data_IF_332634566791
#
_entry.id   IF_332634566791
#
_cell.length_a   1.000
_cell.length_b   1.000
_cell.length_c   1.000
_cell.angle_alpha   90.00
_cell.angle_beta   90.00
_cell.angle_gamma   90.00
#
_symmetry.space_group_name_H-M   'P 1'
#
loop_
_entity.id
_entity.type
_entity.pdbx_description
1 polymer ?
#
# COMPACT_ATOMS: atom_id res chain seq x y z
N UNK A 1 -55.64 -70.32 35.83
CA UNK A 1 -55.16 -69.53 34.66
C UNK A 1 -54.10 -68.37 35.40
N UNK A 2 -52.91 -68.09 35.37
CA UNK A 2 -52.11 -66.93 36.19
C UNK A 2 -52.30 -65.81 35.82
N UNK A 3 -52.29 -64.93 36.45
CA UNK A 3 -52.33 -63.25 35.97
C UNK A 3 -51.00 -62.84 34.91
N UNK A 4 -51.42 -62.06 34.06
CA UNK A 4 -50.82 -61.41 33.23
C UNK A 4 -49.92 -60.19 33.40
N UNK A 5 -48.71 -60.16 33.05
CA UNK A 5 -47.68 -59.18 33.76
C UNK A 5 -47.80 -57.80 33.03
N UNK A 6 -47.48 -56.69 33.89
CA UNK A 6 -47.99 -55.15 33.44
C UNK A 6 -46.84 -55.03 32.74
N UNK A 7 -47.20 -54.36 31.83
CA UNK A 7 -46.23 -53.55 30.48
C UNK A 7 -45.51 -52.16 31.42
N UNK A 8 -44.02 -52.07 31.56
CA UNK A 8 -43.94 -51.26 32.08
C UNK A 8 -43.33 -50.02 30.67
N UNK A 9 -44.20 -48.91 31.33
CA UNK A 9 -43.77 -47.77 29.75
C UNK A 9 -42.55 -47.19 30.72
N UNK A 10 -41.27 -46.85 29.73
CA UNK A 10 -40.31 -46.29 29.86
C UNK A 10 -40.57 -45.09 28.83
N UNK A 11 -40.49 -44.14 29.61
CA UNK A 11 -40.48 -42.88 28.87
C UNK A 11 -39.11 -42.27 28.86
N UNK A 12 -38.55 -42.27 27.47
CA UNK A 12 -37.64 -41.51 27.39
C UNK A 12 -37.37 -39.78 27.21
N UNK A 13 -36.94 -39.67 28.20
CA UNK A 13 -36.74 -38.24 28.62
C UNK A 13 -35.46 -37.79 27.49
N UNK A 14 -36.36 -37.24 26.54
CA UNK A 14 -34.95 -36.79 25.67
C UNK A 14 -34.94 -35.18 26.37
N UNK A 15 -33.55 -35.18 26.80
CA UNK A 15 -33.62 -33.57 27.59
C UNK A 15 -32.71 -32.74 26.08
N UNK A 16 -33.87 -31.78 25.90
CA UNK A 16 -33.58 -30.78 25.20
C UNK A 16 -32.68 -29.56 25.90
N UNK A 17 -31.46 -29.20 25.23
CA UNK A 17 -30.61 -28.88 25.70
C UNK A 17 -31.04 -27.40 25.25
N UNK A 18 -31.90 -26.39 26.19
CA UNK A 18 -32.03 -25.21 26.15
C UNK A 18 -31.30 -24.34 26.08
N UNK A 19 -30.43 -24.02 25.22
CA UNK A 19 -29.14 -22.61 25.01
C UNK A 19 -30.04 -22.04 25.29
N UNK A 20 -29.78 -20.97 26.50
CA UNK A 20 -30.28 -19.66 26.76
C UNK A 20 -29.82 -18.66 26.12
N UNK A 21 -30.15 -17.91 25.52
CA UNK A 21 -29.71 -16.52 24.59
C UNK A 21 -28.31 -16.15 25.30
N UNK A 22 -28.43 -16.20 26.58
CA UNK A 22 -27.23 -15.69 27.35
C UNK A 22 -25.94 -16.62 26.78
N UNK A 23 -25.70 -17.31 27.44
CA UNK A 23 -25.11 -18.60 26.80
C UNK A 23 -24.70 -18.49 25.38
N UNK A 24 -25.56 -18.41 24.00
CA UNK A 24 -24.62 -17.74 23.00
C UNK A 24 -23.69 -17.16 23.02
N UNK A 25 -24.76 -15.34 23.65
CA UNK A 25 -23.96 -14.30 23.70
C UNK A 25 -22.37 -14.76 24.34
N UNK A 26 -22.23 -15.51 25.52
CA UNK A 26 -20.54 -15.70 26.36
C UNK A 26 -20.15 -16.15 25.52
N UNK A 27 -20.50 -17.43 24.54
CA UNK A 27 -20.09 -17.98 23.55
C UNK A 27 -19.71 -17.60 22.36
N UNK A 28 -20.00 -16.28 21.90
CA UNK A 28 -20.02 -15.69 21.08
C UNK A 28 -18.24 -14.69 21.60
N UNK A 29 -18.64 -14.17 22.51
CA UNK A 29 -17.62 -13.32 23.09
C UNK A 29 -16.36 -13.83 23.41
N UNK A 30 -16.51 -15.50 24.09
CA UNK A 30 -15.12 -15.98 24.37
C UNK A 30 -14.59 -16.38 22.89
N UNK A 31 -15.65 -16.92 21.81
CA UNK A 31 -15.11 -17.24 20.69
C UNK A 31 -14.10 -16.02 19.85
N UNK A 32 -14.80 -14.86 19.69
CA UNK A 32 -14.31 -12.90 19.85
C UNK A 32 -12.83 -12.89 20.04
N UNK A 33 -12.79 -13.36 21.47
CA UNK A 33 -11.47 -13.50 22.10
C UNK A 33 -10.30 -13.98 22.08
N UNK A 34 -10.74 -15.55 21.75
CA UNK A 34 -10.39 -16.64 21.12
C UNK A 34 -9.59 -15.69 19.87
N UNK A 35 -10.27 -15.42 18.36
CA UNK A 35 -10.01 -15.28 17.15
C UNK A 35 -8.72 -14.07 17.85
N UNK A 36 -9.45 -12.65 18.62
CA UNK A 36 -8.40 -11.46 19.14
C UNK A 36 -6.94 -12.20 19.35
N UNK A 37 -6.83 -13.22 20.57
CA UNK A 37 -6.07 -13.13 20.89
C UNK A 37 -5.19 -14.24 20.05
N UNK A 38 -5.37 -15.25 18.95
CA UNK A 38 -5.25 -15.54 17.93
C UNK A 38 -4.60 -14.76 16.88
N UNK A 39 -5.13 -13.64 16.30
CA UNK A 39 -4.57 -12.20 16.10
C UNK A 39 -3.25 -12.03 16.46
N UNK A 40 -3.26 -11.40 17.59
CA UNK A 40 -1.78 -10.88 18.83
C UNK A 40 -0.87 -11.88 18.85
N UNK A 41 -1.17 -13.35 18.73
CA UNK A 41 -0.11 -14.56 18.23
C UNK A 41 0.51 -14.69 16.89
N UNK A 42 -0.30 -14.51 16.20
CA UNK A 42 -0.06 -14.78 14.67
C UNK A 42 0.62 -13.34 14.10
N UNK A 43 0.33 -12.23 14.73
CA UNK A 43 1.27 -11.08 14.33
C UNK A 43 2.10 -11.24 14.37
N UNK A 44 3.50 -10.98 13.33
CA UNK A 44 4.36 -10.90 14.15
C UNK A 44 4.76 -9.64 15.02
N UNK A 45 4.97 -9.55 15.94
CA UNK A 45 5.74 -8.26 16.86
C UNK A 45 6.85 -7.49 16.12
N UNK A 46 6.39 -6.76 15.60
CA UNK A 46 7.35 -5.72 14.81
C UNK A 46 7.93 -4.76 16.10
N UNK A 47 8.82 -5.09 17.08
CA UNK A 47 9.72 -4.17 18.10
C UNK A 47 10.47 -3.74 16.94
N UNK A 48 10.34 -2.73 16.84
CA UNK A 48 10.85 -1.55 16.34
C UNK A 48 11.77 -0.86 17.12
N UNK A 49 12.98 -1.23 17.79
CA UNK A 49 13.64 -0.79 18.48
C UNK A 49 14.13 0.61 17.73
N UNK A 50 13.51 1.80 18.25
CA UNK A 50 13.82 2.94 17.87
C UNK A 50 15.38 3.22 18.14
N UNK A 51 16.69 3.06 17.53
CA UNK A 51 17.55 3.37 17.63
C UNK A 51 17.68 5.02 17.48
N UNK A 52 18.41 5.42 18.66
CA UNK A 52 18.29 7.33 18.01
C UNK A 52 19.57 7.09 17.25
N UNK A 53 19.35 8.21 16.69
CA UNK A 53 20.06 8.71 15.04
C UNK A 53 21.62 9.56 16.12
N UNK A 54 22.81 8.87 15.70
CA UNK A 54 24.08 9.25 15.65
C UNK A 54 24.58 10.10 14.43
N UNK A 55 24.67 10.97 13.97
CA UNK A 55 25.30 11.74 12.83
C UNK A 55 26.40 11.22 12.73
N UNK A 56 27.55 10.68 13.40
CA UNK A 56 28.65 10.14 13.26
C UNK A 56 29.14 8.64 12.64
N UNK A 57 28.32 8.42 12.76
CA UNK A 57 27.80 6.79 12.14
C UNK A 57 27.66 6.71 10.40
N UNK A 58 27.19 7.92 9.77
CA UNK A 58 26.96 8.13 8.32
C UNK A 58 27.94 7.20 7.54
N UNK A 59 29.15 6.68 7.51
CA UNK A 59 29.95 6.28 7.18
C UNK A 59 29.62 4.72 6.76
N UNK A 60 29.06 3.82 7.68
CA UNK A 60 28.84 2.25 7.88
C UNK A 60 27.11 2.14 7.03
N UNK A 61 27.37 1.48 6.42
CA UNK A 61 25.92 0.60 5.66
C UNK A 61 25.35 0.16 6.74
N UNK A 62 23.38 0.84 7.04
CA UNK A 62 23.37 0.61 8.38
C UNK A 62 23.48 -1.17 8.30
N UNK A 63 23.68 -1.60 9.85
CA UNK A 63 23.85 -2.70 10.17
C UNK A 63 22.74 -3.45 10.14
N UNK A 64 21.28 -2.65 9.88
CA UNK A 64 20.04 -3.25 9.61
C UNK A 64 19.52 -2.45 8.28
N UNK A 65 19.88 -3.00 7.10
CA UNK A 65 19.23 -1.92 5.88
C UNK A 65 18.09 -2.92 5.90
N UNK A 66 16.85 -2.25 5.64
CA UNK A 66 15.40 -2.35 5.15
C UNK A 66 15.72 -3.62 3.91
N UNK A 67 15.58 -4.45 4.03
CA UNK A 67 15.44 -5.17 2.16
C UNK A 67 13.85 -4.74 1.78
N UNK A 68 14.18 -4.43 0.05
CA UNK A 68 12.49 -4.01 -0.40
C UNK A 68 12.66 -4.55 -1.42
N UNK A 69 11.68 -5.17 -1.84
CA UNK A 69 11.02 -5.36 -2.81
C UNK A 69 10.58 -4.68 -3.61
N UNK A 70 10.88 -4.66 -4.64
CA UNK A 70 10.05 -3.37 -5.85
C UNK A 70 9.01 -4.05 -6.37
N UNK A 71 7.66 -3.76 -6.36
CA UNK A 71 6.46 -4.56 -7.43
C UNK A 71 6.85 -4.81 -8.63
N UNK A 72 6.77 -5.68 -9.43
CA UNK A 72 6.60 -5.04 -10.61
C UNK A 72 5.38 -4.50 -11.62
N UNK A 73 5.78 -3.36 -11.21
CA UNK A 73 4.49 -2.90 -11.96
C UNK A 73 4.87 -2.47 -13.75
N UNK A 74 4.60 -2.03 -14.29
CA UNK A 74 4.45 -1.25 -15.73
C UNK A 74 4.84 -0.37 -15.82
N UNK A 75 5.95 0.86 -16.18
CA UNK A 75 6.58 1.82 -16.57
C UNK A 75 5.51 2.95 -16.68
N UNK A 76 4.56 2.77 -16.92
CA UNK A 76 3.35 3.70 -17.36
C UNK A 76 2.50 4.06 -16.23
N UNK A 77 2.82 3.55 -15.19
CA UNK A 77 2.70 3.59 -13.50
C UNK A 77 3.51 4.90 -12.97
N UNK A 78 5.06 4.69 -13.15
CA UNK A 78 5.96 5.62 -12.73
C UNK A 78 6.41 6.90 -13.43
N UNK A 79 7.98 6.74 -14.37
CA UNK A 79 8.87 7.27 -15.11
C UNK A 79 8.22 7.77 -16.34
N UNK A 80 7.21 6.58 -17.11
CA UNK A 80 6.57 6.61 -18.27
C UNK A 80 5.30 7.57 -17.68
N UNK A 81 4.53 7.33 -16.78
CA UNK A 81 3.56 8.51 -16.17
C UNK A 81 4.45 9.98 -16.25
N UNK A 82 5.62 10.06 -15.59
CA UNK A 82 6.45 11.30 -15.93
C UNK A 82 6.54 11.89 -17.49
N UNK A 83 6.94 10.34 -18.31
CA UNK A 83 7.17 11.04 -19.22
C UNK A 83 5.98 11.45 -20.36
N UNK A 84 4.65 11.11 -19.63
CA UNK A 84 3.09 11.82 -20.22
C UNK A 84 3.16 13.29 -19.98
N UNK A 85 3.35 13.29 -18.51
CA UNK A 85 3.23 14.67 -17.97
C UNK A 85 4.35 15.45 -19.38
N UNK A 86 5.29 15.42 -18.99
CA UNK A 86 6.20 16.12 -19.87
C UNK A 86 5.64 16.35 -21.25
N UNK A 87 5.30 15.70 -22.08
CA UNK A 87 4.46 15.54 -23.58
C UNK A 87 3.56 16.09 -23.50
N UNK A 88 2.93 16.44 -22.51
CA UNK A 88 0.89 16.80 -22.18
C UNK A 88 1.48 18.40 -22.71
N UNK A 89 0.62 19.10 -23.60
CA UNK A 89 0.71 20.51 -23.72
C UNK A 89 -0.03 21.40 -22.97
N UNK A 90 -0.39 20.56 -22.10
CA UNK A 90 -1.56 21.35 -20.42
C UNK A 90 -0.60 22.29 -20.25
N UNK A 91 -1.12 23.13 -19.94
CA UNK A 91 -0.19 24.52 -19.13
C UNK A 91 -1.36 24.02 -18.12
N UNK A 92 -0.75 23.52 -17.15
CA UNK A 92 -1.41 23.79 -15.59
C UNK A 92 -2.04 25.37 -15.39
N UNK A 93 -3.59 25.26 -15.27
CA UNK A 93 -3.93 26.59 -15.18
C UNK A 93 -4.09 27.09 -13.73
N UNK A 94 -3.58 26.24 -12.93
CA UNK A 94 -3.37 26.32 -11.18
C UNK A 94 -1.94 27.28 -10.92
N UNK A 95 -1.18 26.82 -12.02
CA UNK A 95 0.04 27.96 -11.72
C UNK A 95 0.07 29.23 -12.40
N UNK A 96 0.00 29.90 -11.42
CA UNK A 96 0.23 31.41 -12.31
C UNK A 96 1.58 31.68 -13.26
N UNK A 97 1.83 31.88 -13.88
CA UNK A 97 2.95 32.29 -14.85
C UNK A 97 3.80 33.24 -14.27
N UNK A 98 4.66 32.62 -13.39
CA UNK A 98 5.44 33.38 -12.65
C UNK A 98 6.45 33.89 -14.03
N UNK A 99 6.65 35.47 -14.14
CA UNK A 99 7.66 35.35 -15.24
C UNK A 99 9.09 35.69 -14.66
N UNK A 100 9.26 35.47 -13.67
CA UNK A 100 10.96 35.16 -12.90
C UNK A 100 11.03 33.62 -13.05
N UNK A 101 9.84 32.71 -12.67
CA UNK A 101 10.44 31.46 -12.59
C UNK A 101 9.97 30.85 -14.49
N UNK A 102 10.73 30.65 -14.89
CA UNK A 102 10.80 30.31 -16.44
C UNK A 102 10.68 28.31 -16.23
N UNK A 103 9.69 28.34 -15.66
CA UNK A 103 9.02 26.08 -15.37
C UNK A 103 8.99 25.76 -17.03
N UNK A 104 9.59 26.56 -18.06
CA UNK A 104 9.56 25.90 -19.70
C UNK A 104 10.70 25.21 -20.37
N UNK A 105 11.63 24.68 -18.97
CA UNK A 105 12.30 23.21 -19.11
C UNK A 105 11.55 22.26 -19.62
N UNK A 106 11.29 22.24 -20.84
CA UNK A 106 10.46 20.28 -21.31
C UNK A 106 12.13 19.36 -21.10
N UNK A 107 11.92 18.45 -20.61
CA UNK A 107 13.11 17.58 -20.01
C UNK A 107 13.20 16.83 -21.39
N UNK A 108 14.58 16.41 -22.02
CA UNK A 108 14.55 15.94 -23.19
C UNK A 108 13.85 14.67 -22.81
N UNK A 109 13.71 13.68 -23.96
CA UNK A 109 13.19 12.18 -23.51
C UNK A 109 14.14 11.26 -22.82
N UNK A 110 14.50 10.97 -21.33
CA UNK A 110 15.53 10.73 -20.70
C UNK A 110 14.53 8.83 -20.01
N UNK A 111 15.27 8.45 -20.04
CA UNK A 111 14.90 7.12 -19.31
C UNK A 111 14.29 7.34 -17.71
N UNK A 112 15.28 8.53 -17.07
CA UNK A 112 14.98 8.57 -15.93
C UNK A 112 14.33 10.57 -16.00
N UNK A 113 13.12 10.76 -16.57
CA UNK A 113 12.98 12.33 -16.48
C UNK A 113 12.85 12.88 -14.98
N UNK A 114 12.79 14.41 -15.22
CA UNK A 114 12.82 14.91 -13.61
C UNK A 114 11.51 15.18 -13.24
N UNK A 115 11.25 14.83 -11.72
CA UNK A 115 10.71 15.16 -11.68
C UNK A 115 9.29 16.67 -11.40
N UNK A 116 8.29 16.92 -11.40
CA UNK A 116 7.56 18.55 -12.15
C UNK A 116 8.73 19.25 -10.56
N UNK A 117 8.80 20.46 -11.44
CA UNK A 117 9.42 22.04 -10.58
C UNK A 117 8.17 22.42 -10.01
N UNK A 118 6.61 22.03 -10.38
CA UNK A 118 5.21 23.04 -9.74
C UNK A 118 5.60 22.61 -8.50
N UNK A 119 5.73 23.54 -7.27
CA UNK A 119 5.35 23.35 -6.00
C UNK A 119 4.10 22.77 -5.50
N UNK A 120 3.40 22.51 -5.75
CA UNK A 120 1.78 21.70 -5.68
C UNK A 120 2.77 20.26 -5.67
N UNK A 121 2.93 19.56 -6.86
CA UNK A 121 3.18 18.29 -7.00
C UNK A 121 4.27 18.43 -6.65
N UNK A 122 6.00 18.94 -6.81
CA UNK A 122 6.69 18.70 -6.21
C UNK A 122 6.97 18.29 -4.06
N UNK A 123 5.77 18.97 -3.45
CA UNK A 123 6.23 18.46 -2.59
C UNK A 123 5.78 17.22 -1.83
N UNK A 124 4.88 16.28 -3.06
CA UNK A 124 4.90 15.42 -2.96
C UNK A 124 5.25 13.97 -4.24
N UNK A 125 6.58 14.24 -3.94
CA UNK A 125 7.70 13.49 -4.72
C UNK A 125 8.24 12.15 -4.30
N UNK A 126 8.06 12.26 -3.25
CA UNK A 126 8.62 10.63 -2.15
C UNK A 126 8.55 9.70 -3.28
N UNK A 127 7.51 8.87 -3.65
CA UNK A 127 7.50 7.79 -4.91
C UNK A 127 8.41 8.00 -5.58
N UNK A 128 8.72 9.28 -6.22
CA UNK A 128 10.02 9.40 -7.32
C UNK A 128 11.16 9.15 -6.85
N UNK A 129 11.39 9.64 -5.79
CA UNK A 129 12.84 9.51 -4.95
C UNK A 129 13.39 8.01 -4.32
N UNK A 130 12.20 7.70 -3.90
CA UNK A 130 12.19 5.93 -3.29
C UNK A 130 12.43 5.02 -4.30
N UNK A 131 11.42 5.42 -5.86
CA UNK A 131 12.22 4.66 -6.90
C UNK A 131 13.03 4.76 -7.64
N UNK A 132 13.91 5.97 -7.80
CA UNK A 132 14.95 6.72 -8.35
C UNK A 132 16.47 5.77 -7.21
N UNK A 133 15.92 5.93 -5.81
CA UNK A 133 16.77 5.48 -4.90
C UNK A 133 16.81 4.16 -5.18
N UNK A 134 16.14 2.78 -5.54
CA UNK A 134 15.61 1.33 -5.74
C UNK A 134 15.92 0.84 -6.71
N UNK A 135 15.81 1.96 -7.80
CA UNK A 135 16.31 1.26 -9.38
C UNK A 135 18.03 1.89 -9.45
N UNK A 136 18.87 2.26 -8.45
CA UNK A 136 20.03 2.88 -8.84
C UNK A 136 21.10 1.36 -8.50
N UNK A 137 21.80 1.24 -8.86
CA UNK A 137 22.43 -0.18 -8.96
C UNK A 137 23.33 0.50 -7.53
N UNK A 138 23.36 -0.86 -6.32
CA UNK A 138 23.72 -0.97 -5.44
C UNK A 138 25.10 -0.06 -5.05
N UNK A 139 25.84 -0.42 -5.59
CA UNK A 139 27.42 0.02 -5.87
C UNK A 139 27.36 1.61 -5.61
N UNK A 140 26.16 2.57 -6.21
CA UNK A 140 26.67 4.01 -6.47
C UNK A 140 25.14 4.20 -5.13
N UNK A 141 24.40 3.42 -4.16
CA UNK A 141 23.47 4.04 -3.51
C UNK A 141 24.22 4.06 -2.02
N UNK A 142 25.55 4.85 -1.58
CA UNK A 142 26.04 4.97 -0.73
C UNK A 142 25.66 6.00 1.02
N UNK A 143 24.17 5.82 0.57
CA UNK A 143 23.54 6.77 1.50
C UNK A 143 22.35 6.23 1.32
N UNK A 144 22.10 5.20 0.99
CA UNK A 144 20.76 4.46 1.02
C UNK A 144 20.55 3.71 2.49
N UNK A 145 19.07 3.96 3.01
CA UNK A 145 18.77 3.36 4.14
C UNK A 145 18.24 1.93 4.05
N UNK A 146 17.77 1.90 2.43
CA UNK A 146 17.14 0.43 2.15
C UNK A 146 18.11 -0.26 1.43
N UNK A 147 17.96 -1.68 1.33
CA UNK A 147 18.81 -2.59 0.11
C UNK A 147 17.66 -3.06 -0.78
N UNK A 148 17.48 -3.11 -1.94
CA UNK A 148 16.67 -3.60 -2.73
C UNK A 148 17.08 -5.02 -2.94
N UNK A 149 16.21 -5.44 -2.66
CA UNK A 149 15.97 -7.14 -2.96
C UNK A 149 15.19 -7.87 -4.22
N UNK A 150 15.80 -8.43 -5.06
CA UNK A 150 15.10 -9.27 -6.17
C UNK A 150 14.23 -10.16 -6.56
N UNK A 151 14.01 -10.95 -4.95
CA UNK A 151 12.92 -12.17 -4.62
C UNK A 151 12.53 -11.65 -3.45
N UNK A 152 11.02 -11.43 -3.42
CA UNK A 152 10.03 -11.11 -2.98
C UNK A 152 10.17 -11.88 -1.28
N UNK A 153 10.76 -13.14 -1.46
CA UNK A 153 11.26 -13.98 -0.25
C UNK A 153 11.87 -12.91 1.24
N UNK A 154 12.45 -12.33 0.03
CA UNK A 154 13.74 -11.82 1.35
C UNK A 154 13.68 -10.96 1.70
N UNK A 155 12.60 -9.78 1.16
CA UNK A 155 11.44 -8.57 1.57
C UNK A 155 11.10 -8.53 2.72
N UNK A 156 11.91 -7.16 3.98
CA UNK A 156 10.82 -7.70 4.56
C UNK A 156 9.58 -6.32 4.84
N UNK A 157 9.66 -5.67 3.30
CA UNK A 157 8.55 -4.78 2.90
C UNK A 157 8.49 -4.96 1.05
N UNK A 158 7.28 -4.70 0.40
CA UNK A 158 7.30 -4.38 -0.99
C UNK A 158 6.73 -3.21 -1.28
N UNK A 159 8.00 -2.37 -1.97
CA UNK A 159 7.24 -1.17 -2.39
C UNK A 159 6.48 -1.15 -3.43
N UNK A 160 5.20 -0.14 -3.49
CA UNK A 160 4.54 0.07 -5.18
C UNK A 160 4.86 1.00 -5.51
N UNK A 161 5.82 0.66 -6.74
CA UNK A 161 6.07 2.44 -7.08
C UNK A 161 5.19 2.77 -8.22
N UNK A 162 3.86 3.12 -7.63
CA UNK A 162 3.05 3.63 -8.33
C UNK A 162 2.97 5.66 -8.38
N UNK A 163 3.36 6.59 -8.82
CA UNK A 163 3.67 7.42 -8.98
C UNK A 163 1.98 8.22 -8.51
N UNK A 164 1.44 7.79 -7.92
CA UNK A 164 -0.21 8.00 -7.63
C UNK A 164 -0.39 10.04 -7.22
N UNK A 165 0.67 11.00 -6.90
CA UNK A 165 0.12 11.68 -6.75
C UNK A 165 -0.07 12.57 -8.20
N UNK A 166 1.41 12.37 -8.78
CA UNK A 166 1.55 12.98 -10.13
C UNK A 166 -0.29 12.49 -10.98
N UNK A 167 -0.23 10.99 -10.75
CA UNK A 167 -1.21 10.65 -11.41
C UNK A 167 -2.69 11.16 -11.12
N UNK A 168 -3.07 11.61 -10.10
CA UNK A 168 -4.06 12.29 -9.75
C UNK A 168 -3.97 13.63 -10.02
N UNK A 169 -2.87 14.33 -10.19
CA UNK A 169 -2.68 16.13 -10.03
C UNK A 169 -2.71 16.30 -11.88
N UNK A 170 -2.17 15.04 -12.92
CA UNK A 170 -2.22 15.27 -14.10
C UNK A 170 -3.82 15.15 -14.30
N UNK A 171 -4.81 14.39 -13.99
CA UNK A 171 -6.30 13.97 -13.70
C UNK A 171 -6.99 15.25 -13.59
N UNK A 172 -6.62 16.06 -12.51
CA UNK A 172 -6.98 17.27 -11.35
C UNK A 172 -7.06 18.37 -12.95
N UNK A 173 -5.83 18.54 -13.40
CA UNK A 173 -5.56 19.44 -14.67
C UNK A 173 -6.54 19.39 -15.54
N UNK A 174 -7.32 18.42 -16.40
CA UNK A 174 -8.31 18.29 -16.91
C UNK A 174 -9.55 18.75 -16.44
N UNK A 175 -9.27 19.01 -15.24
CA UNK A 175 -10.93 19.58 -14.98
C UNK A 175 -11.35 18.91 -13.33
N UNK A 176 -11.59 19.32 -11.92
CA UNK A 176 -12.53 18.87 -11.28
C UNK A 176 -13.48 18.15 -11.12
N UNK A 177 -14.54 18.72 -11.67
CA UNK A 177 -15.49 17.96 -12.34
C UNK A 177 -15.39 16.24 -13.08
N UNK A 178 -14.29 16.57 -13.71
CA UNK A 178 -13.76 14.72 -14.19
C UNK A 178 -12.91 13.75 -13.20
N UNK A 179 -12.23 14.75 -12.59
CA UNK A 179 -11.97 13.97 -11.07
C UNK A 179 -12.55 13.50 -10.28
N UNK A 180 -13.61 14.12 -9.90
CA UNK A 180 -14.99 13.03 -8.97
C UNK A 180 -16.02 12.27 -10.12
N UNK A 181 -16.00 12.10 -10.82
CA UNK A 181 -16.08 10.65 -11.68
C UNK A 181 -15.70 9.65 -11.71
N UNK A 182 -16.16 8.92 -11.76
CA UNK A 182 -15.31 7.08 -11.98
C UNK A 182 -14.93 6.61 -13.43
N UNK A 183 -16.23 7.52 -13.92
CA UNK A 183 -15.90 7.05 -15.77
C UNK A 183 -15.56 8.14 -16.86
N UNK A 184 -14.73 7.93 -17.29
CA UNK A 184 -13.47 8.91 -17.63
C UNK A 184 -12.33 9.56 -17.26
N UNK A 185 -12.28 9.21 -15.45
CA UNK A 185 -11.08 9.33 -15.28
C UNK A 185 -10.05 8.41 -15.43
N UNK A 186 -8.84 8.67 -15.73
CA UNK A 186 -8.01 8.41 -16.32
C UNK A 186 -7.12 7.94 -14.80
N UNK A 187 -7.00 8.38 -13.77
CA UNK A 187 -6.46 8.37 -12.48
C UNK A 187 -6.90 6.95 -11.85
N UNK A 188 -8.62 7.12 -11.87
CA UNK A 188 -9.03 6.34 -11.19
C UNK A 188 -9.03 4.71 -12.09
N UNK A 189 -8.99 4.85 -13.13
CA UNK A 189 -8.44 3.41 -14.25
C UNK A 189 -6.66 2.67 -13.65
N UNK A 190 -5.75 3.83 -13.65
CA UNK A 190 -4.97 3.68 -13.36
C UNK A 190 -4.68 2.60 -12.03
N UNK A 191 -5.22 3.51 -10.74
CA UNK A 191 -5.42 2.84 -9.50
C UNK A 191 -5.84 1.75 -9.17
N UNK A 192 -7.68 1.72 -10.07
CA UNK A 192 -8.29 0.53 -10.49
C UNK A 192 -6.57 -0.72 -10.97
N UNK A 193 -5.96 -0.71 -11.93
CA UNK A 193 -5.49 -1.54 -12.73
C UNK A 193 -3.96 -1.69 -11.70
N UNK A 194 -3.18 -0.68 -10.90
CA UNK A 194 -2.29 -1.23 -10.43
C UNK A 194 -2.63 -1.84 -8.78
N UNK A 195 -3.79 -2.05 -8.42
CA UNK A 195 -4.49 -2.64 -7.52
C UNK A 195 -4.84 -4.07 -7.50
N UNK A 196 -5.28 -4.25 -8.80
CA UNK A 196 -5.44 -5.46 -9.61
C UNK A 196 -4.20 -6.17 -10.02
N UNK A 197 -3.12 -5.40 -10.52
CA UNK A 197 -1.75 -5.99 -10.50
C UNK A 197 -0.91 -6.66 -8.94
N UNK A 198 -0.91 -5.83 -8.19
CA UNK A 198 -0.35 -5.86 -7.34
C UNK A 198 -0.85 -6.87 -6.55
N UNK A 199 -2.45 -7.29 -5.89
CA UNK A 199 -3.18 -8.08 -5.37
C UNK A 199 -3.07 -9.27 -6.28
N UNK A 200 -2.53 -9.50 -7.46
CA UNK A 200 -2.38 -10.65 -8.22
C UNK A 200 -1.23 -11.28 -7.96
N UNK A 201 0.03 -10.20 -7.51
CA UNK A 201 1.30 -10.92 -7.63
C UNK A 201 1.77 -11.97 -6.73
N UNK A 202 2.52 -12.69 -6.67
CA UNK A 202 2.96 -13.64 -5.53
C UNK A 202 3.38 -13.31 -4.21
N UNK A 203 4.09 -12.04 -4.54
CA UNK A 203 4.09 -10.83 -2.87
C UNK A 203 3.32 -10.94 -2.57
N UNK A 204 2.25 -10.37 -2.88
CA UNK A 204 0.69 -10.21 -2.05
C UNK A 204 0.48 -11.46 -1.61
N UNK A 205 0.71 -12.95 -2.21
CA UNK A 205 0.02 -13.83 -1.77
C UNK A 205 0.41 -14.44 -0.66
N UNK A 206 1.74 -14.25 -0.38
CA UNK A 206 2.98 -14.75 0.74
C UNK A 206 2.54 -13.93 2.27
N UNK A 207 1.72 -12.22 1.94
CA UNK A 207 1.91 -11.40 3.19
C UNK A 207 0.37 -11.03 2.99
N UNK A 208 -0.56 -11.41 2.60
CA UNK A 208 -2.18 -10.72 2.37
C UNK A 208 -2.03 -9.20 1.90
N UNK A 209 -0.58 -8.83 1.47
CA UNK A 209 -0.81 -7.08 1.40
C UNK A 209 -0.36 -6.40 2.65
N UNK A 210 0.13 -6.92 3.79
CA UNK A 210 0.48 -6.26 5.15
C UNK A 210 1.84 -5.65 4.70
N UNK A 211 2.73 -5.92 4.05
CA UNK A 211 3.78 -5.33 3.70
C UNK A 211 4.00 -4.41 2.70
N UNK A 212 2.89 -4.23 1.85
CA UNK A 212 2.65 -3.33 0.72
C UNK A 212 2.66 -1.91 1.39
N UNK A 213 3.72 -1.40 0.53
CA UNK A 213 3.92 0.43 1.18
C UNK A 213 3.38 0.46 -0.06
N UNK A 214 2.28 1.56 -0.24
CA UNK A 214 1.89 2.08 -0.92
C UNK A 214 1.87 4.12 -0.77
N UNK A 215 2.86 4.86 -1.50
CA UNK A 215 3.08 6.16 -1.33
C UNK A 215 1.91 7.04 -1.94
N UNK A 216 1.07 7.37 -0.51
CA UNK A 216 -0.09 8.12 -1.69
C UNK A 216 -0.15 9.44 -0.35
N UNK A 217 -0.76 10.54 -1.30
CA UNK A 217 -0.58 11.85 -0.62
C UNK A 217 -2.47 12.34 -0.38
N UNK A 218 -2.81 13.00 0.75
CA UNK A 218 -3.90 13.14 0.86
C UNK A 218 -4.34 14.60 0.90
N UNK A 219 -5.36 14.75 0.81
CA UNK A 219 -5.73 16.36 1.06
C UNK A 219 -6.06 16.37 2.41
N UNK A 220 -5.21 17.12 3.12
CA UNK A 220 -6.09 17.48 4.08
C UNK A 220 -7.11 18.07 3.96
N UNK A 221 -8.20 17.73 4.45
CA UNK A 221 -9.92 18.34 4.78
C UNK A 221 -9.53 19.43 5.59
N UNK A 222 -9.44 21.23 5.10
CA UNK A 222 -9.52 21.83 5.89
C UNK A 222 -11.05 22.53 6.15
#
# INVERSE_FOLDING_TARGET
MPPIPKKNTITSQTSRLQCSMPTFFLLLIILSLFFLSLFFVLSPNSNSNSSVFDPQNALQVPQYALKVYVADLPRSFNYGLLGRYWSSSQSDSRISSDPDHDSGIRPKPASFPPYPENPVIKQYSAEYWITGDLMTPENLRTRSFAKRVFDEQEADVVFVPFFATLSAEMELAKGKATFRKKEGNEDYQRQKEVVRLVTSSEAWKLSGGRDHVFVLTGCVKT
#
